data_IF_225810768379
#
_entry.id   IF_225810768379
#
_cell.length_a   1.000
_cell.length_b   1.000
_cell.length_c   1.000
_cell.angle_alpha   90.00
_cell.angle_beta   90.00
_cell.angle_gamma   90.00
#
_symmetry.space_group_name_H-M   'P 1'
#
loop_
_entity.id
_entity.type
_entity.pdbx_description
1 polymer ?
2 non-polymer ?
3 non-polymer ?
4 non-polymer ?
5 water ?
#
# COMPACT_ATOMS: atom_id res chain seq x y z
N UNK A 21 -5.20 -6.11 15.83
CA UNK A 21 -5.44 -5.58 14.46
C UNK A 21 -5.57 -6.73 13.46
N UNK A 22 -6.77 -6.94 12.91
CA UNK A 22 -7.19 -8.12 12.10
C UNK A 22 -7.20 -7.71 10.62
N UNK A 23 -6.75 -8.59 9.74
CA UNK A 23 -6.90 -8.42 8.28
C UNK A 23 -8.06 -9.30 7.80
N UNK A 24 -9.02 -8.67 7.12
CA UNK A 24 -10.21 -9.34 6.56
C UNK A 24 -10.16 -9.21 5.04
N UNK A 25 -10.85 -10.09 4.33
CA UNK A 25 -11.09 -9.94 2.88
C UNK A 25 -11.88 -8.64 2.65
N UNK A 26 -11.36 -7.78 1.78
CA UNK A 26 -11.98 -6.49 1.45
C UNK A 26 -13.37 -6.69 0.85
N UNK A 27 -13.63 -7.80 0.15
CA UNK A 27 -14.90 -8.00 -0.60
C UNK A 27 -16.00 -8.54 0.31
N UNK A 28 -15.69 -9.36 1.31
CA UNK A 28 -16.75 -10.13 2.06
C UNK A 28 -16.54 -10.11 3.58
N UNK A 29 -15.37 -9.71 4.10
CA UNK A 29 -15.11 -9.63 5.55
C UNK A 29 -14.55 -10.92 6.14
N UNK A 30 -14.28 -11.95 5.33
CA UNK A 30 -13.64 -13.21 5.81
C UNK A 30 -12.37 -12.87 6.62
N UNK A 31 -12.22 -13.44 7.82
CA UNK A 31 -11.00 -13.34 8.66
C UNK A 31 -9.82 -14.00 7.94
N UNK A 32 -8.72 -13.30 7.69
CA UNK A 32 -7.58 -13.84 6.90
C UNK A 32 -6.32 -13.89 7.75
N UNK A 33 -5.93 -12.79 8.39
CA UNK A 33 -4.63 -12.71 9.11
C UNK A 33 -4.66 -11.60 10.16
N UNK A 34 -3.51 -11.30 10.75
CA UNK A 34 -3.31 -10.34 11.86
C UNK A 34 -2.03 -9.57 11.58
N UNK A 35 -1.93 -8.33 12.04
CA UNK A 35 -0.69 -7.52 11.98
C UNK A 35 0.43 -8.26 12.73
N UNK A 36 0.11 -8.91 13.86
CA UNK A 36 1.05 -9.72 14.69
C UNK A 36 1.73 -10.82 13.87
N UNK A 37 1.11 -11.24 12.76
CA UNK A 37 1.57 -12.38 11.94
C UNK A 37 2.35 -11.91 10.73
N UNK A 38 2.62 -10.60 10.61
CA UNK A 38 3.48 -10.06 9.53
C UNK A 38 4.84 -10.70 9.67
N UNK A 39 5.45 -11.06 8.55
CA UNK A 39 6.81 -11.64 8.50
C UNK A 39 7.75 -10.58 7.95
N UNK A 40 8.69 -10.05 8.76
CA UNK A 40 9.63 -9.03 8.28
C UNK A 40 10.42 -9.48 7.04
N UNK A 44 12.00 -6.87 4.98
CA UNK A 44 10.78 -6.03 5.07
C UNK A 44 9.54 -6.89 4.75
N UNK A 45 8.39 -6.59 5.36
CA UNK A 45 7.13 -7.35 5.17
C UNK A 45 6.46 -6.99 3.84
N UNK A 46 6.71 -5.77 3.32
CA UNK A 46 6.14 -5.28 2.03
C UNK A 46 7.12 -5.55 0.88
N UNK A 47 6.63 -6.14 -0.21
CA UNK A 47 7.37 -6.39 -1.48
C UNK A 47 6.51 -5.95 -2.66
N UNK A 48 7.00 -5.02 -3.47
CA UNK A 48 6.28 -4.60 -4.72
C UNK A 48 6.87 -5.43 -5.87
N UNK A 49 6.02 -6.24 -6.50
CA UNK A 49 6.43 -7.26 -7.52
C UNK A 49 5.51 -7.13 -8.73
N UNK A 50 5.93 -7.69 -9.86
CA UNK A 50 5.19 -7.75 -11.14
C UNK A 50 5.17 -9.19 -11.64
N UNK A 51 4.02 -9.63 -12.15
CA UNK A 51 3.88 -10.97 -12.77
C UNK A 51 4.17 -10.84 -14.27
N UNK A 52 4.23 -11.96 -15.02
CA UNK A 52 4.50 -11.92 -16.45
C UNK A 52 3.45 -11.16 -17.27
N UNK A 53 2.25 -10.94 -16.73
CA UNK A 53 1.17 -10.14 -17.36
C UNK A 53 1.35 -8.65 -17.03
N UNK A 54 2.43 -8.30 -16.33
CA UNK A 54 2.82 -6.90 -16.02
C UNK A 54 1.99 -6.31 -14.90
N UNK A 55 1.17 -7.12 -14.22
CA UNK A 55 0.34 -6.66 -13.09
C UNK A 55 1.25 -6.43 -11.88
N UNK A 56 1.14 -5.26 -11.27
CA UNK A 56 1.95 -4.90 -10.07
C UNK A 56 1.13 -5.32 -8.85
N UNK A 57 1.78 -5.99 -7.90
CA UNK A 57 1.17 -6.40 -6.62
C UNK A 57 2.04 -5.81 -5.51
N UNK A 58 1.39 -5.08 -4.59
CA UNK A 58 2.00 -4.70 -3.30
C UNK A 58 1.71 -5.86 -2.35
N UNK A 59 2.70 -6.71 -2.10
CA UNK A 59 2.54 -7.99 -1.37
C UNK A 59 3.04 -7.78 0.06
N UNK A 60 2.23 -8.17 1.03
CA UNK A 60 2.65 -8.27 2.45
C UNK A 60 2.84 -9.74 2.77
N UNK A 61 3.99 -10.07 3.38
CA UNK A 61 4.32 -11.44 3.80
C UNK A 61 3.79 -11.67 5.22
N UNK A 62 3.04 -12.75 5.41
CA UNK A 62 2.54 -13.24 6.70
C UNK A 62 3.10 -14.65 6.96
N UNK A 63 3.49 -14.90 8.21
CA UNK A 63 3.86 -16.25 8.71
C UNK A 63 2.64 -17.16 8.63
N UNK A 64 1.44 -16.64 8.87
CA UNK A 64 0.20 -17.43 9.06
C UNK A 64 -0.97 -16.68 8.41
N UNK A 65 -1.96 -17.44 7.94
CA UNK A 65 -3.25 -16.93 7.43
C UNK A 65 -4.28 -18.05 7.57
N UNK A 66 -5.55 -17.68 7.45
CA UNK A 66 -6.71 -18.58 7.61
C UNK A 66 -7.80 -18.08 6.65
N UNK A 67 -8.88 -18.84 6.48
CA UNK A 67 -10.06 -18.42 5.69
C UNK A 67 -9.79 -18.43 4.19
N UNK A 68 -8.66 -18.97 3.75
CA UNK A 68 -8.27 -19.01 2.31
C UNK A 68 -8.66 -20.37 1.74
N UNK A 69 -8.69 -20.47 0.42
CA UNK A 69 -8.75 -21.77 -0.29
C UNK A 69 -7.57 -21.79 -1.26
N UNK A 70 -6.62 -22.72 -1.04
CA UNK A 70 -5.45 -22.91 -1.92
C UNK A 70 -5.90 -23.78 -3.10
N UNK A 71 -5.73 -23.27 -4.32
CA UNK A 71 -6.28 -23.87 -5.56
C UNK A 71 -5.11 -24.45 -6.36
N UNK A 72 -5.31 -25.64 -6.92
CA UNK A 72 -4.33 -26.31 -7.78
C UNK A 72 -3.13 -26.78 -6.99
N UNK A 73 -2.03 -27.01 -7.70
CA UNK A 73 -0.78 -27.59 -7.15
C UNK A 73 0.29 -26.52 -7.13
N UNK A 74 1.29 -26.62 -6.23
CA UNK A 74 2.37 -25.64 -6.15
C UNK A 74 3.13 -25.57 -7.48
N UNK A 75 3.64 -24.38 -7.82
CA UNK A 75 4.51 -24.14 -8.99
C UNK A 75 5.67 -23.25 -8.60
N UNK A 76 6.86 -23.49 -9.16
CA UNK A 76 8.06 -22.65 -8.98
C UNK A 76 8.17 -21.59 -10.06
N UNK A 77 7.35 -21.68 -11.11
CA UNK A 77 7.46 -20.82 -12.33
C UNK A 77 7.22 -19.36 -11.94
N UNK A 78 8.20 -18.50 -12.23
CA UNK A 78 8.16 -17.02 -12.03
C UNK A 78 8.00 -16.69 -10.54
N UNK A 79 8.40 -17.56 -9.62
CA UNK A 79 8.34 -17.30 -8.16
C UNK A 79 9.16 -16.04 -7.84
N UNK A 80 8.58 -15.12 -7.06
CA UNK A 80 9.22 -13.86 -6.62
C UNK A 80 10.23 -14.14 -5.51
N UNK A 81 10.16 -15.30 -4.87
CA UNK A 81 10.92 -15.64 -3.65
C UNK A 81 11.74 -16.91 -3.93
N UNK A 82 13.07 -16.76 -3.93
CA UNK A 82 14.02 -17.85 -4.29
C UNK A 82 13.80 -19.05 -3.37
N UNK A 83 13.67 -20.24 -3.96
CA UNK A 83 13.54 -21.51 -3.22
C UNK A 83 12.09 -21.84 -2.90
N UNK A 84 11.12 -20.97 -3.24
CA UNK A 84 9.70 -21.20 -2.90
C UNK A 84 8.86 -21.47 -4.15
N UNK A 85 7.96 -22.44 -4.03
CA UNK A 85 6.83 -22.72 -4.95
C UNK A 85 5.60 -21.98 -4.40
N UNK A 86 4.71 -21.54 -5.29
CA UNK A 86 3.49 -20.79 -4.89
C UNK A 86 2.26 -21.63 -5.24
N UNK A 87 1.20 -21.44 -4.47
CA UNK A 87 -0.17 -21.95 -4.76
C UNK A 87 -1.11 -20.75 -4.66
N UNK A 88 -2.02 -20.60 -5.61
CA UNK A 88 -2.98 -19.46 -5.63
C UNK A 88 -3.85 -19.58 -4.38
N UNK A 89 -3.99 -18.46 -3.65
CA UNK A 89 -4.80 -18.38 -2.42
C UNK A 89 -6.01 -17.50 -2.73
N UNK A 90 -7.20 -18.10 -2.78
CA UNK A 90 -8.49 -17.37 -2.87
C UNK A 90 -9.03 -17.18 -1.46
N UNK A 91 -9.81 -16.11 -1.26
CA UNK A 91 -10.76 -16.01 -0.12
C UNK A 91 -11.64 -17.26 -0.15
N UNK A 92 -11.60 -18.05 0.93
CA UNK A 92 -12.41 -19.28 1.07
C UNK A 92 -13.89 -18.99 1.03
N UNK A 93 -14.28 -17.75 1.35
CA UNK A 93 -15.71 -17.33 1.39
C UNK A 93 -16.17 -16.86 -0.01
N UNK A 94 -15.55 -15.83 -0.60
CA UNK A 94 -16.07 -15.16 -1.83
C UNK A 94 -15.27 -15.54 -3.08
N UNK A 95 -14.10 -16.15 -2.93
CA UNK A 95 -13.29 -16.62 -4.08
C UNK A 95 -12.44 -15.52 -4.69
N UNK A 96 -12.39 -14.34 -4.07
CA UNK A 96 -11.50 -13.22 -4.46
C UNK A 96 -10.05 -13.71 -4.38
N UNK A 97 -9.20 -13.36 -5.33
CA UNK A 97 -7.77 -13.74 -5.30
C UNK A 97 -7.02 -12.84 -4.31
N UNK A 98 -6.59 -13.38 -3.16
CA UNK A 98 -5.96 -12.56 -2.08
C UNK A 98 -4.44 -12.66 -2.12
N UNK A 99 -3.88 -13.64 -2.84
CA UNK A 99 -2.44 -13.81 -3.00
C UNK A 99 -2.06 -15.27 -3.16
N UNK A 100 -0.98 -15.68 -2.50
CA UNK A 100 -0.34 -17.00 -2.72
C UNK A 100 0.14 -17.56 -1.40
N UNK A 101 0.08 -18.89 -1.27
CA UNK A 101 0.84 -19.63 -0.25
C UNK A 101 2.18 -20.05 -0.88
N UNK A 102 3.26 -19.85 -0.14
CA UNK A 102 4.64 -20.21 -0.56
C UNK A 102 5.11 -21.38 0.32
N UNK A 103 5.73 -22.38 -0.31
CA UNK A 103 6.26 -23.58 0.38
C UNK A 103 7.51 -24.09 -0.34
N UNK A 104 8.18 -25.07 0.25
CA UNK A 104 9.31 -25.81 -0.34
C UNK A 104 10.64 -25.11 -0.12
N UNK A 105 10.63 -24.01 0.64
CA UNK A 105 11.85 -23.20 0.92
C UNK A 105 12.42 -23.54 2.28
N UNK A 106 13.25 -22.64 2.80
CA UNK A 106 14.00 -22.78 4.08
C UNK A 106 13.91 -21.47 4.89
N UNK A 107 13.59 -21.56 6.18
CA UNK A 107 13.71 -20.44 7.14
C UNK A 107 12.99 -19.21 6.60
N UNK A 108 11.65 -19.20 6.51
CA UNK A 108 10.80 -20.34 6.87
C UNK A 108 10.49 -21.26 5.67
N UNK A 109 9.98 -22.46 5.96
CA UNK A 109 9.57 -23.45 4.92
C UNK A 109 8.37 -22.91 4.15
N UNK A 110 7.41 -22.28 4.83
CA UNK A 110 6.15 -21.79 4.24
C UNK A 110 5.87 -20.36 4.72
N UNK A 111 5.12 -19.58 3.93
CA UNK A 111 4.54 -18.29 4.34
C UNK A 111 3.46 -17.91 3.33
N UNK A 112 2.73 -16.86 3.64
CA UNK A 112 1.67 -16.30 2.76
C UNK A 112 2.13 -14.95 2.23
N UNK A 113 2.03 -14.74 0.92
CA UNK A 113 2.20 -13.42 0.30
C UNK A 113 0.82 -12.91 -0.09
N UNK A 114 0.29 -11.94 0.65
CA UNK A 114 -1.09 -11.45 0.42
C UNK A 114 -1.04 -10.06 -0.22
N UNK A 115 -1.99 -9.79 -1.11
CA UNK A 115 -2.10 -8.50 -1.85
C UNK A 115 -2.79 -7.49 -0.92
N UNK A 116 -2.02 -6.53 -0.44
CA UNK A 116 -2.39 -5.60 0.67
C UNK A 116 -3.74 -4.93 0.36
N UNK A 117 -3.94 -4.44 -0.87
CA UNK A 117 -5.13 -3.63 -1.24
C UNK A 117 -6.37 -4.50 -1.42
N UNK A 118 -6.26 -5.83 -1.26
CA UNK A 118 -7.41 -6.76 -1.31
C UNK A 118 -7.80 -7.18 0.10
N UNK A 119 -7.11 -6.64 1.11
CA UNK A 119 -7.43 -6.83 2.55
C UNK A 119 -7.97 -5.51 3.13
N UNK A 120 -8.69 -5.58 4.24
CA UNK A 120 -9.11 -4.44 5.08
C UNK A 120 -8.61 -4.71 6.50
N UNK A 121 -7.98 -3.71 7.12
CA UNK A 121 -7.38 -3.78 8.48
C UNK A 121 -8.34 -3.13 9.47
N UNK A 122 -8.49 -3.73 10.66
CA UNK A 122 -9.42 -3.29 11.71
C UNK A 122 -8.81 -2.23 12.61
N UNK B 20 -0.68 21.52 -8.51
CA UNK B 20 -1.57 21.43 -9.71
C UNK B 20 -2.80 20.55 -9.41
N UNK B 21 -2.67 19.53 -8.54
CA UNK B 21 -3.77 18.57 -8.25
C UNK B 21 -4.37 18.81 -6.86
N UNK B 22 -5.64 19.22 -6.81
CA UNK B 22 -6.43 19.42 -5.56
C UNK B 22 -7.47 18.29 -5.43
N UNK B 23 -7.76 17.88 -4.21
CA UNK B 23 -8.94 17.04 -3.87
C UNK B 23 -10.03 17.95 -3.32
N UNK B 24 -11.23 17.84 -3.89
CA UNK B 24 -12.41 18.64 -3.51
C UNK B 24 -13.46 17.71 -2.92
N UNK B 25 -14.36 18.25 -2.09
CA UNK B 25 -15.59 17.56 -1.63
C UNK B 25 -16.40 17.17 -2.87
N UNK B 26 -16.73 15.89 -3.00
CA UNK B 26 -17.43 15.37 -4.19
C UNK B 26 -18.85 15.96 -4.23
N UNK B 27 -19.43 16.33 -3.09
CA UNK B 27 -20.84 16.81 -3.02
C UNK B 27 -20.95 18.29 -3.38
N UNK B 28 -20.00 19.15 -3.00
CA UNK B 28 -20.18 20.62 -3.09
C UNK B 28 -19.00 21.34 -3.75
N UNK B 29 -17.85 20.67 -3.93
CA UNK B 29 -16.69 21.24 -4.64
C UNK B 29 -15.72 22.00 -3.74
N UNK B 30 -15.98 22.08 -2.43
CA UNK B 30 -15.08 22.69 -1.41
C UNK B 30 -13.67 22.10 -1.62
N UNK B 31 -12.62 22.93 -1.72
CA UNK B 31 -11.21 22.49 -1.74
C UNK B 31 -10.86 21.91 -0.35
N UNK B 32 -10.33 20.69 -0.33
CA UNK B 32 -10.03 19.96 0.94
C UNK B 32 -8.52 19.73 1.09
N UNK B 33 -7.84 19.19 0.07
CA UNK B 33 -6.41 18.82 0.20
C UNK B 33 -5.76 18.81 -1.17
N UNK B 34 -4.46 18.51 -1.19
CA UNK B 34 -3.59 18.51 -2.40
C UNK B 34 -2.91 17.14 -2.50
N UNK B 35 -2.65 16.69 -3.73
CA UNK B 35 -1.86 15.46 -4.00
C UNK B 35 -0.49 15.57 -3.34
N UNK B 36 0.11 16.77 -3.35
CA UNK B 36 1.42 17.12 -2.74
C UNK B 36 1.45 16.72 -1.25
N UNK B 37 0.30 16.61 -0.61
CA UNK B 37 0.16 16.39 0.85
C UNK B 37 -0.10 14.93 1.18
N UNK B 38 -0.09 14.05 0.18
CA UNK B 38 -0.28 12.59 0.43
C UNK B 38 0.85 12.12 1.34
N UNK B 39 0.51 11.30 2.34
CA UNK B 39 1.38 10.93 3.47
C UNK B 39 1.47 9.41 3.53
N UNK B 40 2.65 8.80 3.33
CA UNK B 40 2.79 7.34 3.40
C UNK B 40 2.84 6.80 4.83
N UNK B 41 1.73 6.84 5.57
CA UNK B 41 1.62 6.29 6.96
C UNK B 41 1.82 4.77 6.89
N UNK B 42 2.81 4.26 7.64
CA UNK B 42 3.20 2.84 7.65
C UNK B 42 3.69 2.35 6.30
N UNK B 43 4.10 3.26 5.39
CA UNK B 43 4.72 2.91 4.10
C UNK B 43 3.83 3.20 2.89
N UNK B 44 2.55 3.56 3.06
CA UNK B 44 1.64 3.79 1.90
C UNK B 44 0.56 4.80 2.29
N UNK B 45 0.09 5.61 1.34
CA UNK B 45 -0.92 6.67 1.60
C UNK B 45 -2.33 6.05 1.64
N UNK B 46 -2.53 4.92 0.98
CA UNK B 46 -3.84 4.22 0.95
C UNK B 46 -3.90 3.16 2.04
N UNK B 47 -4.96 3.19 2.84
CA UNK B 47 -5.27 2.18 3.89
C UNK B 47 -6.73 1.76 3.73
N UNK B 48 -6.97 0.48 3.42
CA UNK B 48 -8.33 -0.12 3.48
C UNK B 48 -8.53 -0.64 4.90
N UNK B 49 -9.55 -0.10 5.58
CA UNK B 49 -9.79 -0.32 7.02
C UNK B 49 -11.26 -0.68 7.19
N UNK B 50 -11.59 -1.31 8.32
CA UNK B 50 -12.98 -1.61 8.72
C UNK B 50 -13.15 -1.14 10.17
N UNK B 51 -14.34 -0.60 10.47
CA UNK B 51 -14.67 -0.11 11.83
C UNK B 51 -15.30 -1.24 12.62
N UNK B 52 -15.61 -1.07 13.92
CA UNK B 52 -16.22 -2.13 14.71
C UNK B 52 -17.60 -2.60 14.22
N UNK B 53 -18.27 -1.80 13.39
CA UNK B 53 -19.58 -2.16 12.77
C UNK B 53 -19.34 -2.94 11.46
N UNK B 54 -18.07 -3.14 11.08
CA UNK B 54 -17.68 -3.87 9.85
C UNK B 54 -17.87 -3.06 8.58
N UNK B 55 -18.03 -1.75 8.69
CA UNK B 55 -18.07 -0.85 7.50
C UNK B 55 -16.65 -0.70 6.97
N UNK B 56 -16.43 -0.93 5.69
CA UNK B 56 -15.09 -0.84 5.05
C UNK B 56 -14.92 0.55 4.46
N UNK B 57 -13.79 1.20 4.72
CA UNK B 57 -13.42 2.50 4.10
C UNK B 57 -12.06 2.38 3.42
N UNK B 58 -11.95 2.94 2.22
CA UNK B 58 -10.63 3.15 1.56
C UNK B 58 -10.18 4.57 1.93
N UNK B 59 -9.19 4.64 2.82
CA UNK B 59 -8.71 5.92 3.40
C UNK B 59 -7.40 6.31 2.71
N UNK B 60 -7.29 7.56 2.28
CA UNK B 60 -6.02 8.17 1.84
C UNK B 60 -5.54 9.12 2.93
N UNK B 61 -4.27 8.98 3.34
CA UNK B 61 -3.65 9.84 4.38
C UNK B 61 -3.05 11.08 3.74
N UNK B 62 -3.42 12.24 4.28
CA UNK B 62 -2.88 13.57 3.94
C UNK B 62 -2.29 14.20 5.20
N UNK B 63 -1.15 14.86 5.07
CA UNK B 63 -0.47 15.64 6.13
C UNK B 63 -1.40 16.75 6.61
N UNK B 64 -2.03 17.45 5.65
CA UNK B 64 -2.82 18.68 5.89
C UNK B 64 -4.11 18.61 5.09
N UNK B 65 -5.08 19.42 5.51
CA UNK B 65 -6.36 19.64 4.80
C UNK B 65 -6.90 21.02 5.18
N UNK B 66 -7.91 21.48 4.47
CA UNK B 66 -8.63 22.74 4.75
C UNK B 66 -10.10 22.51 4.41
N UNK B 67 -10.96 23.43 4.86
CA UNK B 67 -12.40 23.44 4.51
C UNK B 67 -13.18 22.38 5.24
N UNK B 68 -12.57 21.66 6.20
CA UNK B 68 -13.27 20.60 6.99
C UNK B 68 -13.78 21.21 8.30
N UNK B 69 -14.69 20.51 8.97
CA UNK B 69 -15.10 20.85 10.36
C UNK B 69 -14.92 19.58 11.20
N UNK B 70 -14.01 19.62 12.16
CA UNK B 70 -13.77 18.52 13.12
C UNK B 70 -14.81 18.63 14.24
N UNK B 71 -15.57 17.55 14.46
CA UNK B 71 -16.75 17.54 15.38
C UNK B 71 -16.40 16.66 16.57
N UNK B 72 -16.83 17.07 17.77
CA UNK B 72 -16.59 16.32 19.01
C UNK B 72 -15.14 16.43 19.46
N UNK B 73 -14.78 15.63 20.46
CA UNK B 73 -13.45 15.63 21.12
C UNK B 73 -12.68 14.40 20.66
N UNK B 74 -11.33 14.44 20.62
CA UNK B 74 -10.55 13.32 20.08
C UNK B 74 -10.80 12.07 20.94
N UNK B 75 -10.76 10.90 20.31
CA UNK B 75 -10.95 9.58 20.95
C UNK B 75 -9.87 8.62 20.45
N UNK B 76 -9.38 7.75 21.34
CA UNK B 76 -8.42 6.68 21.02
C UNK B 76 -9.12 5.39 20.66
N UNK B 77 -10.43 5.28 20.93
CA UNK B 77 -11.21 4.03 20.84
C UNK B 77 -11.20 3.53 19.39
N UNK B 78 -10.67 2.33 19.16
CA UNK B 78 -10.64 1.59 17.87
C UNK B 78 -9.90 2.40 16.79
N UNK B 79 -8.94 3.23 17.20
CA UNK B 79 -8.08 3.99 16.25
C UNK B 79 -7.39 3.02 15.28
N UNK B 80 -7.42 3.33 13.98
CA UNK B 80 -6.74 2.53 12.93
C UNK B 80 -5.23 2.73 12.98
N UNK B 81 -4.76 3.80 13.64
CA UNK B 81 -3.33 4.19 13.66
C UNK B 81 -2.86 4.26 15.12
N UNK B 82 -2.01 3.32 15.52
CA UNK B 82 -1.50 3.18 16.91
C UNK B 82 -0.85 4.51 17.34
N UNK B 83 -1.20 4.98 18.53
CA UNK B 83 -0.65 6.20 19.16
C UNK B 83 -1.36 7.46 18.72
N UNK B 84 -2.42 7.35 17.91
CA UNK B 84 -3.21 8.51 17.42
C UNK B 84 -4.65 8.43 17.94
N UNK B 85 -5.18 9.57 18.38
CA UNK B 85 -6.61 9.81 18.66
C UNK B 85 -7.25 10.41 17.41
N UNK B 86 -8.53 10.11 17.16
CA UNK B 86 -9.24 10.56 15.95
C UNK B 86 -10.37 11.53 16.33
N UNK B 87 -10.70 12.44 15.41
CA UNK B 87 -11.93 13.28 15.44
C UNK B 87 -12.62 13.18 14.08
N UNK B 88 -13.95 13.10 14.05
CA UNK B 88 -14.74 13.02 12.79
C UNK B 88 -14.52 14.34 12.02
N UNK B 89 -14.22 14.24 10.72
CA UNK B 89 -14.03 15.38 9.81
C UNK B 89 -15.19 15.43 8.82
N UNK B 90 -16.02 16.47 8.93
CA UNK B 90 -17.08 16.82 7.93
C UNK B 90 -16.55 17.88 6.97
N UNK B 91 -17.05 17.91 5.74
CA UNK B 91 -16.95 19.09 4.86
C UNK B 91 -17.54 20.29 5.62
N UNK B 92 -16.74 21.33 5.84
CA UNK B 92 -17.15 22.57 6.54
C UNK B 92 -18.28 23.27 5.79
N UNK B 93 -18.38 23.02 4.47
CA UNK B 93 -19.37 23.67 3.57
C UNK B 93 -20.70 22.89 3.59
N UNK B 94 -20.71 21.60 3.22
CA UNK B 94 -21.98 20.83 3.02
C UNK B 94 -22.25 19.82 4.14
N UNK B 95 -21.29 19.53 5.01
CA UNK B 95 -21.49 18.62 6.16
C UNK B 95 -21.29 17.16 5.79
N UNK B 96 -20.88 16.85 4.56
CA UNK B 96 -20.59 15.47 4.09
C UNK B 96 -19.45 14.89 4.95
N UNK B 97 -19.54 13.63 5.38
CA UNK B 97 -18.49 12.97 6.19
C UNK B 97 -17.31 12.59 5.27
N UNK B 98 -16.18 13.29 5.37
CA UNK B 98 -15.03 13.10 4.44
C UNK B 98 -13.94 12.25 5.07
N UNK B 99 -13.95 12.05 6.39
CA UNK B 99 -13.01 11.15 7.08
C UNK B 99 -12.74 11.60 8.51
N UNK B 100 -11.48 11.56 8.92
CA UNK B 100 -11.06 11.76 10.33
C UNK B 100 -9.75 12.53 10.39
N UNK B 101 -9.58 13.34 11.43
CA UNK B 101 -8.29 13.93 11.81
C UNK B 101 -7.67 13.08 12.91
N UNK B 102 -6.36 12.85 12.83
CA UNK B 102 -5.54 12.08 13.79
C UNK B 102 -4.55 13.02 14.45
N UNK B 103 -4.38 12.89 15.77
CA UNK B 103 -3.45 13.72 16.58
C UNK B 103 -2.93 12.91 17.77
N UNK B 104 -1.93 13.48 18.45
CA UNK B 104 -1.41 12.99 19.75
C UNK B 104 -0.29 11.99 19.55
N UNK B 105 0.14 11.78 18.31
CA UNK B 105 1.24 10.85 17.98
C UNK B 105 2.55 11.60 17.82
N UNK B 106 3.53 10.95 17.18
CA UNK B 106 4.88 11.48 16.88
C UNK B 106 5.25 11.12 15.43
N UNK B 107 5.79 12.08 14.67
CA UNK B 107 6.39 11.86 13.33
C UNK B 107 5.43 11.06 12.45
N UNK B 108 4.31 11.64 12.00
CA UNK B 108 3.91 13.01 12.34
C UNK B 108 2.99 13.09 13.55
N UNK B 109 2.84 14.28 14.12
CA UNK B 109 1.98 14.53 15.31
C UNK B 109 0.53 14.42 14.87
N UNK B 110 0.18 14.97 13.70
CA UNK B 110 -1.20 15.04 13.17
C UNK B 110 -1.21 14.66 11.68
N UNK B 111 -2.35 14.15 11.21
CA UNK B 111 -2.64 13.90 9.78
C UNK B 111 -4.13 13.62 9.63
N UNK B 112 -4.59 13.57 8.39
CA UNK B 112 -5.99 13.25 8.01
C UNK B 112 -6.01 11.91 7.30
N UNK B 113 -6.99 11.08 7.66
CA UNK B 113 -7.46 9.95 6.83
C UNK B 113 -8.74 10.35 6.14
N UNK B 114 -8.69 10.57 4.82
CA UNK B 114 -9.87 11.02 4.05
C UNK B 114 -10.39 9.85 3.20
N UNK B 115 -11.71 9.76 3.06
CA UNK B 115 -12.39 8.67 2.31
C UNK B 115 -12.29 9.02 0.83
N UNK B 116 -11.48 8.27 0.09
CA UNK B 116 -11.08 8.56 -1.30
C UNK B 116 -12.34 8.77 -2.18
N UNK B 117 -13.34 7.91 -2.02
CA UNK B 117 -14.58 7.89 -2.86
C UNK B 117 -15.46 9.12 -2.62
N UNK B 118 -15.19 9.92 -1.59
CA UNK B 118 -15.99 11.13 -1.25
C UNK B 118 -15.25 12.39 -1.67
N UNK B 119 -14.10 12.23 -2.32
CA UNK B 119 -13.29 13.33 -2.90
C UNK B 119 -13.36 13.24 -4.42
N UNK B 120 -13.20 14.37 -5.09
CA UNK B 120 -13.00 14.47 -6.56
C UNK B 120 -11.65 15.16 -6.79
N UNK B 121 -10.79 14.55 -7.61
CA UNK B 121 -9.44 15.11 -7.92
C UNK B 121 -9.51 15.91 -9.21
N UNK B 122 -8.86 17.07 -9.24
CA UNK B 122 -8.94 18.02 -10.36
C UNK B 122 -7.79 19.03 -10.33
N UNK B 123 -7.66 19.88 -11.38
CA UNK B 123 -6.63 20.92 -11.38
C UNK B 123 -6.95 22.01 -10.35
N UNK B 124 -5.90 22.61 -9.78
CA UNK B 124 -5.94 23.70 -8.78
C UNK B 124 -6.67 24.92 -9.34
N UNK C 19 11.82 -14.95 -12.56
CA UNK C 19 11.10 -14.66 -11.29
C UNK C 19 11.16 -13.19 -10.91
N UNK C 20 12.33 -12.75 -10.42
CA UNK C 20 12.60 -11.36 -9.97
C UNK C 20 13.90 -10.86 -10.62
N UNK C 21 13.97 -10.88 -11.96
CA UNK C 21 15.18 -10.57 -12.76
C UNK C 21 15.19 -9.10 -13.21
N UNK C 22 14.01 -8.50 -13.42
CA UNK C 22 13.86 -7.13 -14.01
C UNK C 22 13.46 -6.14 -12.91
N UNK C 23 14.17 -5.02 -12.82
CA UNK C 23 13.95 -3.92 -11.85
C UNK C 23 13.16 -2.79 -12.53
N UNK C 24 12.00 -2.43 -11.97
CA UNK C 24 11.10 -1.39 -12.50
C UNK C 24 10.78 -0.35 -11.41
N UNK C 25 10.39 0.86 -11.82
CA UNK C 25 9.92 1.92 -10.91
C UNK C 25 8.69 1.41 -10.14
N UNK C 26 8.72 1.50 -8.82
CA UNK C 26 7.61 1.12 -7.91
C UNK C 26 6.34 1.89 -8.30
N UNK C 27 6.45 3.19 -8.60
CA UNK C 27 5.30 4.11 -8.79
C UNK C 27 4.56 3.76 -10.09
N UNK C 28 5.29 3.65 -11.21
CA UNK C 28 4.72 3.67 -12.59
C UNK C 28 5.12 2.44 -13.43
N UNK C 29 6.14 1.68 -13.05
CA UNK C 29 6.50 0.41 -13.72
C UNK C 29 7.48 0.56 -14.88
N UNK C 30 8.03 1.76 -15.09
CA UNK C 30 9.14 2.00 -16.07
C UNK C 30 10.26 0.95 -15.86
N UNK C 31 10.71 0.30 -16.94
CA UNK C 31 11.91 -0.58 -16.94
C UNK C 31 13.15 0.25 -16.56
N UNK C 32 13.89 -0.15 -15.53
CA UNK C 32 15.06 0.62 -15.01
C UNK C 32 16.35 -0.18 -15.23
N UNK C 33 16.42 -1.40 -14.69
CA UNK C 33 17.63 -2.25 -14.78
C UNK C 33 17.25 -3.73 -14.63
N UNK C 34 18.26 -4.60 -14.45
CA UNK C 34 18.07 -6.07 -14.39
C UNK C 34 19.19 -6.74 -13.57
N UNK C 35 19.05 -8.05 -13.35
CA UNK C 35 20.00 -8.91 -12.58
C UNK C 35 21.39 -8.84 -13.21
N UNK C 36 21.50 -9.16 -14.51
CA UNK C 36 22.76 -9.23 -15.29
C UNK C 36 23.62 -7.99 -15.07
N UNK C 37 23.00 -6.81 -14.97
CA UNK C 37 23.68 -5.50 -14.78
C UNK C 37 23.82 -5.21 -13.29
N UNK C 59 20.22 0.60 -1.09
CA UNK C 59 21.02 1.14 -2.23
C UNK C 59 21.59 -0.04 -3.04
N UNK C 60 20.93 -0.38 -4.15
CA UNK C 60 21.39 -1.41 -5.13
C UNK C 60 22.19 -0.72 -6.24
N UNK C 61 23.49 -1.05 -6.33
CA UNK C 61 24.45 -0.51 -7.33
C UNK C 61 24.34 -1.31 -8.63
N UNK C 62 24.12 -0.63 -9.76
CA UNK C 62 24.01 -1.22 -11.12
C UNK C 62 25.08 -0.64 -12.04
N UNK C 63 25.66 -1.48 -12.91
CA UNK C 63 26.65 -1.08 -13.94
C UNK C 63 25.94 -0.34 -15.09
N UNK C 64 24.74 -0.78 -15.46
CA UNK C 64 23.89 -0.20 -16.55
C UNK C 64 22.47 0.01 -16.04
N UNK C 65 21.79 1.05 -16.54
CA UNK C 65 20.37 1.34 -16.28
C UNK C 65 19.79 2.08 -17.49
N UNK C 66 18.45 2.12 -17.56
CA UNK C 66 17.69 2.89 -18.56
C UNK C 66 16.43 3.46 -17.89
N UNK C 67 15.70 4.30 -18.63
CA UNK C 67 14.41 4.87 -18.22
C UNK C 67 14.57 5.97 -17.19
N UNK C 68 15.80 6.35 -16.84
CA UNK C 68 16.07 7.38 -15.81
C UNK C 68 16.23 8.75 -16.49
N UNK C 69 16.09 9.83 -15.73
CA UNK C 69 16.51 11.19 -16.10
C UNK C 69 17.50 11.67 -15.05
N UNK C 70 18.75 11.93 -15.45
CA UNK C 70 19.82 12.46 -14.56
C UNK C 70 19.72 13.98 -14.53
N UNK C 71 19.40 14.56 -13.36
CA UNK C 71 19.20 16.02 -13.15
C UNK C 71 20.53 16.66 -12.77
N UNK C 87 24.99 12.95 -9.26
CA UNK C 87 23.75 13.46 -9.90
C UNK C 87 22.56 12.60 -9.47
N UNK C 88 21.38 13.22 -9.31
CA UNK C 88 20.11 12.55 -8.91
C UNK C 88 19.54 11.81 -10.13
N UNK C 89 19.18 10.53 -9.96
CA UNK C 89 18.49 9.68 -10.95
C UNK C 89 16.99 9.67 -10.66
N UNK C 90 16.20 10.37 -11.50
CA UNK C 90 14.72 10.36 -11.46
C UNK C 90 14.21 9.33 -12.47
N UNK C 91 13.08 8.68 -12.17
CA UNK C 91 12.30 7.86 -13.13
C UNK C 91 11.87 8.75 -14.30
N UNK C 92 12.20 8.35 -15.53
CA UNK C 92 11.95 9.14 -16.75
C UNK C 92 10.46 9.26 -17.05
N UNK C 93 9.66 8.34 -16.53
CA UNK C 93 8.20 8.21 -16.81
C UNK C 93 7.37 8.99 -15.78
N UNK C 94 7.61 8.84 -14.47
CA UNK C 94 6.75 9.48 -13.42
C UNK C 94 7.51 10.51 -12.57
N UNK C 95 8.83 10.64 -12.74
CA UNK C 95 9.65 11.64 -12.02
C UNK C 95 9.93 11.28 -10.57
N UNK C 96 9.62 10.05 -10.14
CA UNK C 96 9.99 9.48 -8.82
C UNK C 96 11.52 9.43 -8.66
N UNK C 97 12.03 9.87 -7.51
CA UNK C 97 13.47 9.79 -7.14
C UNK C 97 13.84 8.32 -6.85
N UNK C 98 14.57 7.67 -7.77
CA UNK C 98 15.01 6.26 -7.65
C UNK C 98 16.43 6.17 -7.09
N UNK C 99 17.21 7.26 -7.10
CA UNK C 99 18.57 7.29 -6.52
C UNK C 99 19.52 8.20 -7.26
N UNK C 100 20.68 7.68 -7.67
CA UNK C 100 21.86 8.47 -8.13
C UNK C 100 22.72 7.67 -9.13
N UNK C 101 23.51 8.37 -9.94
CA UNK C 101 24.53 7.79 -10.87
C UNK C 101 25.93 8.14 -10.38
N UNK C 110 31.76 4.67 -13.90
CA UNK C 110 30.29 4.95 -13.96
C UNK C 110 29.52 3.83 -13.26
N UNK C 111 28.53 4.18 -12.44
CA UNK C 111 27.62 3.23 -11.74
C UNK C 111 26.32 3.94 -11.32
N UNK C 112 25.23 3.18 -11.20
CA UNK C 112 23.90 3.65 -10.74
C UNK C 112 23.62 3.11 -9.33
N UNK C 113 23.47 4.02 -8.35
CA UNK C 113 23.00 3.70 -7.00
C UNK C 113 21.51 3.95 -6.88
N UNK C 114 20.71 2.87 -6.84
CA UNK C 114 19.22 2.93 -6.83
C UNK C 114 18.67 2.39 -5.50
N UNK C 115 17.80 3.17 -4.84
CA UNK C 115 17.13 2.82 -3.55
C UNK C 115 16.15 1.67 -3.79
N UNK C 116 16.39 0.51 -3.19
CA UNK C 116 15.63 -0.76 -3.39
C UNK C 116 14.15 -0.55 -3.09
N UNK C 117 13.81 0.23 -2.06
CA UNK C 117 12.41 0.47 -1.59
C UNK C 117 11.65 1.34 -2.61
N UNK C 118 12.33 1.91 -3.61
CA UNK C 118 11.72 2.73 -4.69
C UNK C 118 11.53 1.88 -5.95
N UNK C 119 11.90 0.59 -5.89
CA UNK C 119 11.88 -0.33 -7.06
C UNK C 119 10.89 -1.48 -6.82
N UNK C 120 10.46 -2.10 -7.92
CA UNK C 120 9.62 -3.32 -7.97
C UNK C 120 10.28 -4.35 -8.91
N UNK C 121 10.09 -5.64 -8.60
CA UNK C 121 10.87 -6.76 -9.19
C UNK C 121 9.92 -7.70 -9.94
N UNK C 122 10.33 -8.18 -11.12
CA UNK C 122 9.53 -9.11 -11.94
C UNK C 122 10.40 -9.90 -12.92
N UNK C 123 9.78 -10.84 -13.68
CA UNK C 123 10.52 -11.78 -14.53
C UNK C 123 11.11 -11.15 -15.81
X LIG D 1 -13.77 -12.65 0.44
X LIG E 1 2.83 -16.51 -10.99
X LIG E 1 2.06 -16.80 -13.49
X LIG E 1 2.76 -18.01 -13.62
X LIG E 1 1.96 -18.27 -15.85
X LIG E 1 0.24 -14.41 -15.55
X LIG E 1 5.52 -15.71 -6.97
X LIG E 1 1.62 -14.87 -12.11
X LIG E 1 2.36 -15.39 -8.74
X LIG E 1 4.73 -13.98 -11.07
X LIG E 1 2.71 -18.73 -14.79
X LIG E 1 1.27 -17.09 -15.75
X LIG E 1 1.31 -16.33 -14.58
X LIG E 1 4.30 -14.64 -10.13
X LIG E 1 5.10 -14.92 -9.04
X LIG E 1 2.89 -15.22 -10.15
X LIG E 1 3.34 -16.10 -7.82
X LIG E 1 4.73 -15.58 -7.88
X LIG E 1 1.97 -14.31 -10.87
X LIG E 1 2.14 -16.04 -12.23
X LIG E 1 0.64 -15.16 -14.40
X LIG F 1 -4.12 -2.09 3.91
X LIG F 1 -2.76 -2.70 3.59
X LIG F 1 -4.55 -1.14 2.80
X LIG F 1 -4.01 -1.33 5.24
X LIG F 1 -5.14 -3.22 4.05
X LIG G 1 -18.89 19.56 0.78
X LIG H 1 -14.06 4.93 15.04
X LIG H 1 -16.06 3.89 16.40
X LIG H 1 -15.45 4.17 17.63
X LIG H 1 -17.34 3.31 18.81
X LIG H 1 -18.85 1.99 15.08
X LIG H 1 -9.58 5.39 13.36
X LIG H 1 -15.86 3.88 14.00
X LIG H 1 -13.14 5.84 12.80
X LIG H 1 -12.93 2.39 13.63
X LIG H 1 -16.08 3.88 18.83
X LIG H 1 -17.97 3.01 17.62
X LIG H 1 -17.34 3.29 16.41
X LIG H 1 -12.61 3.56 13.58
X LIG H 1 -11.29 3.93 13.61
X LIG H 1 -13.66 4.64 13.60
X LIG H 1 -11.79 6.31 13.33
X LIG H 1 -10.78 5.20 13.43
X LIG H 1 -14.91 4.17 12.98
X LIG H 1 -15.37 4.20 15.14
X LIG H 1 -17.90 3.03 15.19
X LIG I 1 8.16 5.94 -12.36
#
# INVERSE_FOLDING_TARGET
>A
AMPLDAGGQNSTQMVLAPGASIFRCRQCGQTISRRDWLLPMGGDHEHVVFNPAGMIFRVWCFSLAQGLRLIGAPSGEFSWFKGYDWTIALCGQCGSHLGWHYEGGSQPQTFFGLIKDRLAEGPAD
>B
AMPLDAGGQNSTQMVLAPGASIFRCRQCGQTISRRDWLLPMGGDHEHVVFNPAGMIFRVWCFSLAQGLRLIGAPSGEFSWFKGYDWTIALCGQCGSHLGWHYEGGSQPQTFFGLIKDRLAEGPAD
>C
AMPLDAGGQNSTQMVLAPGASIFRCRQCGQTISRRDWLLPMGGDHEHVVFNPAGMIFRVWCFSLAQGLRLIGAPSGEFSWFKGYDWTIALCGQCGSHLGWHYEGGSQPQTFFGLIKDRLAEGPAD
>D hetero
1 ZN ZN
>E hetero
1 A1HZ6 C5 C7 C8 C10 C13 O1 N2 C3 O4 C9 C11 C12 C14 N1 C4 C2 C1 O3 C6 O2
>F hetero
1 PO4 P O1 O2 O3 O4
>G hetero
1 ZN ZN
>H hetero
1 A1HZ6 C5 C7 C8 C10 C13 O1 N2 C3 O4 C9 C11 C12 C14 N1 C4 C2 C1 O3 C6 O2
>I hetero
1 ZN ZN
#
